data_IF_273367142837
#
_entry.id   IF_273367142837
#
_cell.length_a   1.000
_cell.length_b   1.000
_cell.length_c   1.000
_cell.angle_alpha   90.00
_cell.angle_beta   90.00
_cell.angle_gamma   90.00
#
_symmetry.space_group_name_H-M   'P 1'
#
loop_
_entity.id
_entity.type
_entity.pdbx_description
1 polymer ?
#
# COMPACT_ATOMS: atom_id res chain seq x y z
N UNK A 1 7.03 21.26 6.44
CA UNK A 1 7.69 20.26 5.72
C UNK A 1 6.58 19.23 4.97
N UNK A 2 7.36 18.73 3.72
CA UNK A 2 6.51 17.95 2.43
C UNK A 2 6.40 16.42 3.05
N UNK A 3 4.99 16.04 3.34
CA UNK A 3 4.45 14.70 3.21
C UNK A 3 4.88 13.84 2.25
N UNK A 4 5.61 12.81 2.41
CA UNK A 4 6.29 12.13 1.08
C UNK A 4 5.04 11.09 1.24
N UNK A 5 4.18 10.59 0.30
CA UNK A 5 3.49 9.63 -0.55
C UNK A 5 4.35 8.32 -0.70
N UNK A 6 3.74 7.56 -1.00
CA UNK A 6 4.05 6.10 -1.05
C UNK A 6 5.18 6.19 -2.88
N UNK A 7 6.61 6.21 -2.60
CA UNK A 7 7.72 6.22 -3.08
C UNK A 7 7.75 4.62 -3.48
N UNK A 8 7.52 4.55 -4.84
CA UNK A 8 8.50 3.66 -5.76
C UNK A 8 9.83 3.98 -5.92
N UNK A 9 10.51 3.03 -6.07
CA UNK A 9 12.10 3.07 -5.66
C UNK A 9 12.82 3.96 -6.72
N UNK A 10 12.22 5.05 -7.16
CA UNK A 10 12.81 5.92 -8.34
C UNK A 10 12.96 6.91 -7.82
N UNK A 11 14.15 7.81 -6.84
CA UNK A 11 14.53 8.76 -6.65
C UNK A 11 14.47 9.74 -7.75
N UNK A 12 13.24 10.32 -8.31
CA UNK A 12 13.12 11.20 -9.11
C UNK A 12 11.76 11.50 -8.92
N UNK A 13 11.70 13.70 -9.20
CA UNK A 13 10.31 13.94 -8.89
C UNK A 13 9.04 13.75 -9.47
N UNK A 14 9.30 12.69 -9.51
CA UNK A 14 7.79 11.53 -10.02
C UNK A 14 7.02 10.68 -9.22
N UNK A 15 7.99 10.39 -7.79
CA UNK A 15 7.50 9.88 -6.76
C UNK A 15 6.69 10.74 -5.57
N UNK A 16 6.39 11.87 -6.37
CA UNK A 16 5.51 13.37 -5.42
C UNK A 16 4.25 12.64 -5.74
N UNK A 17 3.64 11.87 -7.11
CA UNK A 17 2.80 12.14 -7.23
C UNK A 17 2.17 10.47 -7.02
N UNK A 18 2.73 9.52 -6.84
CA UNK A 18 2.27 7.85 -6.49
C UNK A 18 1.97 7.24 -8.18
N UNK A 19 2.53 6.51 -7.89
CA UNK A 19 2.21 5.59 -9.39
C UNK A 19 0.97 4.72 -9.29
N UNK A 20 0.04 4.49 -7.94
CA UNK A 20 -1.05 3.40 -7.68
C UNK A 20 -2.03 4.30 -8.27
N UNK A 21 -3.50 3.99 -7.74
CA UNK A 21 -4.69 4.64 -8.12
C UNK A 21 -5.05 5.56 -7.23
N UNK A 22 -4.94 5.25 -6.16
CA UNK A 22 -4.50 6.28 -5.28
C UNK A 22 -3.52 6.65 -4.40
N UNK A 23 -3.50 8.15 -4.47
CA UNK A 23 -2.56 8.76 -3.52
C UNK A 23 -2.44 10.40 -3.13
N UNK A 24 -2.14 11.05 -2.31
CA UNK A 24 -1.99 12.22 -1.74
C UNK A 24 -2.62 13.54 -2.95
N UNK A 25 -3.83 13.93 -2.91
CA UNK A 25 -4.40 14.86 -4.14
C UNK A 25 -4.78 14.15 -5.48
N UNK A 26 -4.71 12.52 -5.46
CA UNK A 26 -4.96 11.68 -6.43
C UNK A 26 -6.08 12.53 -6.94
N UNK A 27 -6.10 12.77 -8.34
CA UNK A 27 -7.36 12.72 -9.28
C UNK A 27 -7.57 11.99 -10.94
N UNK A 28 -6.82 10.57 -10.44
CA UNK A 28 -6.78 9.21 -11.71
C UNK A 28 -8.28 8.90 -11.83
N UNK A 29 -8.50 8.96 -13.36
CA UNK A 29 -9.29 8.64 -13.63
C UNK A 29 -9.68 6.86 -14.16
N UNK A 30 -10.56 6.07 -14.21
CA UNK A 30 -10.56 5.01 -14.59
C UNK A 30 -9.93 4.81 -16.29
N UNK A 31 -9.83 5.92 -17.01
CA UNK A 31 -9.04 5.67 -17.84
C UNK A 31 -7.64 5.88 -17.81
N UNK A 32 -7.05 6.28 -16.82
CA UNK A 32 -5.67 5.93 -16.79
C UNK A 32 -5.15 5.04 -16.49
N UNK A 33 -5.61 4.11 -15.93
CA UNK A 33 -5.52 3.06 -15.60
C UNK A 33 -5.45 1.94 -17.03
N UNK A 34 -4.06 2.07 -17.15
CA UNK A 34 -3.75 1.41 -18.60
C UNK A 34 -3.57 -0.02 -18.97
N UNK A 35 -2.94 -0.43 -17.28
CA UNK A 35 -2.66 -1.47 -16.91
C UNK A 35 -3.67 -2.57 -16.80
N UNK A 36 -4.77 -2.04 -17.13
CA UNK A 36 -6.11 -3.04 -16.57
C UNK A 36 -6.43 -2.88 -15.75
N UNK A 37 -8.13 -2.48 -16.03
CA UNK A 37 -8.87 -2.15 -13.99
C UNK A 37 -9.01 -3.41 -13.15
N UNK A 38 -8.88 -4.39 -13.94
CA UNK A 38 -9.10 -5.77 -13.77
C UNK A 38 -7.98 -6.55 -13.10
N UNK A 39 -6.77 -5.87 -12.95
CA UNK A 39 -5.25 -6.00 -12.78
C UNK A 39 -5.24 -5.01 -11.63
N UNK A 40 -5.60 -3.73 -11.56
CA UNK A 40 -4.44 -3.11 -10.81
C UNK A 40 -5.58 -2.98 -9.79
N UNK A 41 -5.16 -3.18 -8.36
CA UNK A 41 -5.10 -3.06 -6.86
C UNK A 41 -5.52 -1.08 -6.73
N UNK A 42 -6.39 -1.64 -5.95
CA UNK A 42 -7.34 0.13 -5.43
C UNK A 42 -6.82 -0.09 -3.83
N UNK A 43 -7.03 -0.94 -3.09
CA UNK A 43 -7.43 -0.88 -1.67
C UNK A 43 -6.92 -2.21 -1.17
N UNK A 44 -6.58 -2.69 0.11
CA UNK A 44 -6.04 -3.54 0.14
C UNK A 44 -5.79 -3.76 2.00
N UNK A 45 -6.25 -4.84 2.20
CA UNK A 45 -5.91 -5.39 3.73
C UNK A 45 -4.84 -4.78 4.40
N UNK A 46 -4.91 -4.08 5.34
CA UNK A 46 -4.39 -3.29 6.55
C UNK A 46 -5.05 -3.20 8.08
N UNK A 47 -4.66 -4.06 8.24
CA UNK A 47 -4.92 -4.14 9.87
C UNK A 47 -4.41 -3.02 10.93
N UNK A 48 -4.71 -2.47 11.95
CA UNK A 48 -4.24 -1.35 12.58
C UNK A 48 -3.15 -1.91 13.05
N UNK A 49 -1.97 -0.91 13.83
CA UNK A 49 -1.29 -1.08 13.97
C UNK A 49 -1.66 -1.51 15.85
N UNK A 50 -0.90 -2.17 16.71
CA UNK A 50 -0.67 -2.78 17.76
C UNK A 50 -1.55 -1.99 19.03
N UNK A 51 -1.60 -0.40 18.96
CA UNK A 51 -1.37 1.21 19.53
C UNK A 51 -2.66 1.60 19.23
N UNK A 52 -3.30 1.03 18.33
CA UNK A 52 -4.27 1.48 17.44
C UNK A 52 -4.20 2.86 16.59
N UNK A 53 -2.68 3.52 16.59
CA UNK A 53 -2.75 4.81 16.08
C UNK A 53 -2.15 4.72 14.88
N UNK A 54 -2.11 3.98 14.01
CA UNK A 54 -2.46 3.44 12.95
C UNK A 54 -3.36 2.51 12.05
N UNK A 55 -3.90 2.82 11.19
CA UNK A 55 -5.06 1.59 10.98
C UNK A 55 -5.75 2.35 10.53
N UNK A 56 -6.97 1.34 9.42
CA UNK A 56 -7.70 1.64 8.54
C UNK A 56 -9.29 2.60 9.14
N UNK A 57 -9.67 2.47 10.14
CA UNK A 57 -10.81 3.11 10.73
C UNK A 57 -10.06 4.87 11.25
N UNK A 58 -8.88 5.10 11.30
CA UNK A 58 -8.60 6.58 11.51
C UNK A 58 -8.24 7.12 10.85
N UNK A 59 -8.55 8.04 9.99
CA UNK A 59 -8.33 8.81 8.71
C UNK A 59 -7.81 10.22 9.15
N UNK A 60 -6.17 10.50 9.61
CA UNK A 60 -6.38 11.82 10.52
C UNK A 60 -5.03 11.84 10.94
N UNK A 61 -3.89 10.85 11.30
CA UNK A 61 -3.13 10.84 11.94
C UNK A 61 -1.78 10.68 10.94
N UNK A 62 -1.64 9.96 10.56
CA UNK A 62 -0.34 9.55 9.68
C UNK A 62 0.79 8.77 9.98
N UNK A 63 1.92 8.81 9.52
CA UNK A 63 3.50 8.04 10.24
C UNK A 63 3.82 9.69 10.49
N UNK A 64 3.63 11.03 9.97
CA UNK A 64 4.13 12.30 10.23
C UNK A 64 3.21 12.98 11.29
N UNK A 65 2.00 12.62 11.82
CA UNK A 65 1.20 12.96 12.64
C UNK A 65 0.16 13.98 11.84
N UNK A 66 0.10 14.39 10.49
CA UNK A 66 -0.45 15.22 9.63
C UNK A 66 -1.96 15.07 9.10
N UNK A 67 -2.58 13.66 9.43
CA UNK A 67 -3.27 13.10 9.12
C UNK A 67 -3.31 12.57 7.19
N UNK A 68 -2.43 12.19 6.46
CA UNK A 68 -2.03 11.83 5.37
C UNK A 68 -1.78 10.60 5.59
N UNK A 69 -0.91 9.92 6.07
CA UNK A 69 -0.50 8.57 5.52
C UNK A 69 -1.28 7.08 6.42
N UNK A 70 -2.28 7.46 7.48
CA UNK A 70 -3.27 6.11 7.83
C UNK A 70 -3.91 5.83 6.67
N UNK A 71 -3.88 5.68 5.27
CA UNK A 71 -4.84 5.68 4.44
C UNK A 71 -4.06 4.92 3.16
N UNK A 72 -2.93 5.58 3.11
CA UNK A 72 -2.32 5.46 1.85
C UNK A 72 -0.96 4.40 2.29
N UNK A 73 -1.00 3.11 1.87
CA UNK A 73 0.34 2.44 1.86
C UNK A 73 0.65 1.82 0.62
N UNK A 74 1.96 1.77 0.14
CA UNK A 74 2.35 1.41 -0.95
C UNK A 74 3.06 -0.34 -0.64
N UNK A 75 2.58 -0.82 -2.32
CA UNK A 75 2.97 -2.66 -2.07
C UNK A 75 4.39 -2.77 -1.78
N UNK A 76 5.20 -1.32 -1.50
CA UNK A 76 6.70 -1.62 -0.82
C UNK A 76 7.11 -0.69 -0.21
N UNK A 77 6.00 0.06 0.87
CA UNK A 77 6.39 0.55 1.97
C UNK A 77 7.79 0.70 2.65
N UNK A 78 8.40 1.72 2.37
CA UNK A 78 9.72 2.01 3.37
C UNK A 78 9.26 2.79 4.87
N UNK A 79 9.83 2.60 5.79
CA UNK A 79 9.76 3.13 7.11
C UNK A 79 10.54 4.81 6.80
N UNK A 80 10.42 5.44 7.22
CA UNK A 80 11.17 6.43 7.03
C UNK A 80 10.62 7.89 8.23
N UNK A 81 9.36 7.14 8.82
CA UNK A 81 9.10 7.95 10.44
C UNK A 81 9.26 7.74 11.79
N UNK A 82 9.26 8.68 12.46
CA UNK A 82 9.59 8.45 14.09
C UNK A 82 8.40 7.19 15.03
N UNK A 83 8.05 6.89 14.27
CA UNK A 83 6.78 5.76 14.76
C UNK A 83 7.04 4.50 14.52
N UNK A 84 7.74 4.59 12.94
CA UNK A 84 8.93 3.76 13.06
C UNK A 84 10.09 2.96 13.50
N UNK A 85 10.57 3.99 15.17
CA UNK A 85 11.53 3.53 15.62
C UNK A 85 11.73 2.00 15.79
N UNK A 86 13.00 1.55 15.50
CA UNK A 86 13.21 0.13 15.56
C UNK A 86 12.23 -0.76 14.57
N UNK A 87 11.73 -0.18 13.93
CA UNK A 87 11.28 -1.21 12.51
C UNK A 87 12.69 -1.36 11.57
N UNK A 88 12.18 -1.70 10.79
CA UNK A 88 13.36 -2.25 9.84
C UNK A 88 13.01 -1.04 8.51
N UNK A 89 14.15 -0.27 7.53
CA UNK A 89 13.65 0.47 7.07
C UNK A 89 12.85 -0.02 5.57
N UNK A 90 12.66 -1.31 5.78
CA UNK A 90 12.19 -1.71 4.21
C UNK A 90 12.63 -1.96 3.30
N UNK A 91 12.15 -2.18 1.92
CA UNK A 91 10.77 -2.28 1.33
C UNK A 91 10.33 -3.08 2.66
N UNK A 92 9.08 -3.20 2.77
CA UNK A 92 8.03 -4.16 3.11
C UNK A 92 7.37 -5.04 2.47
N UNK A 93 7.59 -6.32 2.59
CA UNK A 93 6.96 -7.41 1.77
C UNK A 93 5.42 -7.32 2.30
N UNK A 94 4.56 -8.00 1.23
CA UNK A 94 3.51 -8.63 1.60
C UNK A 94 3.63 -9.61 2.08
N UNK A 95 3.38 -10.23 3.49
CA UNK A 95 3.12 -11.58 4.28
C UNK A 95 2.74 -11.41 5.36
N UNK A 96 2.57 -13.21 5.74
CA UNK A 96 1.62 -13.48 7.12
C UNK A 96 2.16 -12.59 8.04
N UNK A 97 1.61 -11.79 9.08
CA UNK A 97 2.26 -11.01 10.10
C UNK A 97 1.29 -11.14 11.19
N UNK A 98 1.45 -10.49 12.19
CA UNK A 98 0.49 -10.49 13.78
C UNK A 98 0.70 -9.19 14.04
N UNK A 99 -0.81 -8.75 15.35
CA UNK A 99 -0.69 -8.11 15.80
C UNK A 99 0.05 -7.42 16.64
N UNK A 100 1.18 -8.23 17.30
CA UNK A 100 1.76 -8.29 18.27
C UNK A 100 3.17 -7.45 18.00
N UNK A 101 3.34 -7.56 16.30
CA UNK A 101 4.60 -6.39 16.03
C UNK A 101 4.49 -5.24 15.04
N UNK A 102 4.37 -4.54 16.01
CA UNK A 102 4.18 -2.59 15.21
C UNK A 102 4.47 -2.53 14.16
N UNK A 103 5.83 -3.08 13.71
CA UNK A 103 6.54 -2.92 12.44
C UNK A 103 5.57 -3.61 11.27
N UNK A 104 4.78 -4.32 11.35
CA UNK A 104 3.67 -4.90 10.72
C UNK A 104 2.60 -3.86 9.91
N UNK A 105 2.50 -2.58 10.64
CA UNK A 105 1.79 -1.71 9.99
C UNK A 105 2.35 -1.12 8.75
N UNK A 106 3.76 -1.72 8.28
CA UNK A 106 4.26 -0.75 7.46
C UNK A 106 3.87 -1.54 5.93
N UNK A 107 3.11 -2.50 5.94
CA UNK A 107 2.62 -3.56 4.90
C UNK A 107 1.04 -4.31 4.69
N UNK A 108 0.83 -4.17 3.92
CA UNK A 108 -0.22 -5.29 3.32
C UNK A 108 -0.30 -6.19 4.49
N UNK A 109 -1.26 -6.98 4.84
CA UNK A 109 -1.47 -8.20 5.35
C UNK A 109 -3.34 -8.71 5.93
N UNK A 110 -3.53 -9.56 6.42
CA UNK A 110 -4.66 -9.82 7.08
C UNK A 110 -4.60 -11.03 8.40
N UNK A 111 -5.34 -11.32 9.02
CA UNK A 111 -5.44 -12.32 10.20
C UNK A 111 -6.12 -13.72 9.25
N UNK A 112 -6.42 -13.41 8.00
CA UNK A 112 -7.11 -14.53 7.02
C UNK A 112 -5.78 -15.34 6.68
N UNK A 113 -6.13 -16.48 6.81
CA UNK A 113 -4.88 -17.59 6.63
C UNK A 113 -4.31 -17.63 4.53
N UNK A 114 -3.19 -17.41 4.53
CA UNK A 114 -2.81 -17.52 3.45
C UNK A 114 -2.49 -16.50 2.50
N UNK A 115 -3.19 -14.89 3.32
CA UNK A 115 -3.07 -14.14 2.29
C UNK A 115 -4.40 -12.85 2.80
N UNK A 116 -4.39 -11.82 1.64
CA UNK A 116 -5.81 -10.75 1.84
C UNK A 116 -6.23 -10.24 0.91
N UNK A 117 -7.77 -10.18 0.99
CA UNK A 117 -8.59 -9.24 0.34
C UNK A 117 -7.69 -8.04 -0.39
N UNK A 118 -8.14 -8.05 -1.85
CA UNK A 118 -7.49 -6.54 -2.62
C UNK A 118 -9.27 -5.92 -3.16
N UNK A 119 -9.35 -4.70 -3.03
CA UNK A 119 -10.28 -4.22 -4.40
C UNK A 119 -9.22 -3.87 -5.25
N UNK A 120 -9.85 -3.92 -6.10
CA UNK A 120 -9.36 -3.81 -7.83
C UNK A 120 -9.73 -2.77 -8.36
N UNK A 121 -9.29 -1.54 -9.69
CA UNK A 121 -9.92 -0.67 -9.71
C UNK A 121 -11.15 -0.39 -10.53
N UNK A 122 -11.81 -1.98 -11.22
CA UNK A 122 -12.62 -2.09 -11.93
C UNK A 122 -14.05 -2.51 -10.37
N UNK A 123 -13.60 -2.25 -9.24
CA UNK A 123 -14.76 -2.99 -8.12
C UNK A 123 -14.91 -4.52 -8.12
N UNK A 124 -14.26 -5.22 -8.41
CA UNK A 124 -14.18 -6.77 -7.77
C UNK A 124 -12.94 -6.70 -6.77
N UNK A 125 -13.35 -7.92 -5.62
CA UNK A 125 -12.33 -8.14 -4.69
C UNK A 125 -11.90 -9.69 -5.06
N UNK A 126 -10.46 -9.57 -4.66
CA UNK A 126 -9.96 -10.60 -5.17
C UNK A 126 -8.78 -10.76 -3.79
N UNK A 127 -9.07 -12.35 -3.36
CA UNK A 127 -8.29 -12.94 -2.66
C UNK A 127 -7.04 -13.10 -2.95
N UNK A 128 -6.01 -11.97 -2.46
CA UNK A 128 -4.22 -12.73 -2.94
C UNK A 128 -3.35 -13.29 -2.35
N UNK A 129 -2.81 -14.65 -2.52
CA UNK A 129 -1.81 -15.04 -0.97
C UNK A 129 -0.90 -14.72 -1.09
N UNK A 130 -0.51 -14.35 -0.06
CA UNK A 130 1.40 -14.10 -0.02
C UNK A 130 2.18 -14.27 -1.12
N UNK A 131 2.21 -15.38 -1.27
CA UNK A 131 3.02 -15.42 -2.64
C UNK A 131 2.91 -14.98 -4.11
N UNK A 132 2.07 -14.07 -4.00
CA UNK A 132 1.70 -12.70 -4.90
C UNK A 132 2.74 -11.87 -4.78
N UNK A 133 3.50 -11.51 -3.34
CA UNK A 133 3.89 -10.80 -2.98
C UNK A 133 5.16 -9.95 -4.04
N UNK A 134 5.85 -11.03 -4.72
CA UNK A 134 6.84 -11.16 -6.17
C UNK A 134 5.88 -9.75 -7.31
N UNK A 135 4.74 -10.22 -7.41
CA UNK A 135 3.95 -9.11 -8.55
C UNK A 135 3.27 -8.17 -7.89
N UNK A 136 2.93 -8.08 -6.46
CA UNK A 136 2.37 -7.03 -5.90
C UNK A 136 2.41 -5.79 -6.42
N UNK A 137 3.72 -5.47 -6.44
CA UNK A 137 4.34 -3.74 -6.85
C UNK A 137 3.38 -3.39 -8.38
N UNK A 138 3.59 -4.72 -9.22
CA UNK A 138 3.11 -4.37 -10.86
C UNK A 138 2.01 -4.67 -10.91
N UNK A 139 1.15 -5.29 -9.77
CA UNK A 139 -0.73 -4.85 -9.83
C UNK A 139 -0.92 -3.75 -8.94
N UNK A 140 -0.05 -3.27 -8.23
CA UNK A 140 -0.51 -1.37 -7.13
C UNK A 140 -0.11 -0.20 -8.86
N UNK A 141 1.14 -0.68 -9.99
CA UNK A 141 0.83 0.67 -10.63
C UNK A 141 -0.89 0.55 -11.29
N UNK A 142 -1.10 1.75 -11.83
CA UNK A 142 -1.68 2.05 -12.75
C UNK A 142 -1.41 2.29 -14.15
N UNK A 143 -0.26 2.64 -14.29
CA UNK A 143 0.52 2.61 -15.77
C UNK A 143 1.84 2.11 -16.26
N UNK A 144 2.10 1.27 -15.31
CA UNK A 144 3.82 0.98 -15.13
C UNK A 144 3.93 0.03 -16.51
N UNK A 145 3.17 -0.63 -17.38
CA UNK A 145 3.01 -1.42 -18.69
C UNK A 145 3.57 -3.12 -18.44
N UNK A 146 3.53 -3.18 -16.92
CA UNK A 146 3.72 -4.52 -16.25
C UNK A 146 2.99 -5.58 -16.86
N UNK A 147 2.98 -6.66 -17.42
CA UNK A 147 2.48 -7.32 -17.70
C UNK A 147 1.52 -8.97 -16.83
N UNK A 148 1.45 -8.11 -15.37
CA UNK A 148 0.79 -8.91 -14.27
C UNK A 148 -0.24 -9.23 -14.49
N UNK A 149 -0.78 -10.20 -14.00
CA UNK A 149 -2.28 -10.56 -13.70
C UNK A 149 -2.59 -10.74 -12.72
N UNK A 150 -3.73 -10.89 -11.98
CA UNK A 150 -4.55 -10.84 -10.26
C UNK A 150 -4.41 -12.50 -10.96
N UNK A 151 -4.03 -12.96 -9.84
CA UNK A 151 -4.00 -14.76 -9.95
C UNK A 151 -5.53 -15.66 -9.62
#
# INVERSE_FOLDING_TARGET
MRGRGIQSERDDERAAYGDGVLYLGSTTRLSDVTDGTSNTLAVGEWPPSRDLILGWWYAGWGQDKDGEGDMLLGARTRNHSEYGRGCPAGPFDFKACSFDDHCDAFHFWSPHSGGANFLLADGSVRFLPYSANPILPALASRAGGEAAAVP
#
